data_IF_783062293263
#
_entry.id   IF_783062293263
#
_cell.length_a   1.000
_cell.length_b   1.000
_cell.length_c   1.000
_cell.angle_alpha   90.00
_cell.angle_beta   90.00
_cell.angle_gamma   90.00
#
_symmetry.space_group_name_H-M   'P 1'
#
loop_
_entity.id
_entity.type
_entity.pdbx_description
1 polymer ?
#
# COMPACT_ATOMS: atom_id res chain seq x y z
N UNK A 1 15.85 -3.38 7.70
CA UNK A 1 15.37 -2.16 8.47
C UNK A 1 14.45 -2.41 8.84
N UNK A 2 13.61 -1.69 10.01
CA UNK A 2 12.57 -1.97 10.60
C UNK A 2 11.87 -0.57 10.90
N UNK A 3 10.61 -0.32 10.08
CA UNK A 3 10.10 1.22 10.27
C UNK A 3 8.52 0.94 10.58
N UNK A 4 8.93 2.49 11.88
CA UNK A 4 7.27 2.96 11.69
C UNK A 4 6.42 3.29 10.61
N UNK A 5 5.26 3.02 10.39
CA UNK A 5 4.56 3.31 9.38
C UNK A 5 3.39 4.33 9.72
N UNK A 6 3.58 5.63 8.56
CA UNK A 6 2.80 6.06 8.91
C UNK A 6 1.20 6.13 8.40
N UNK A 7 0.42 7.26 8.23
CA UNK A 7 -0.60 6.99 7.82
C UNK A 7 -0.75 7.19 6.17
N UNK A 8 -1.32 6.04 5.30
CA UNK A 8 -1.41 6.27 3.65
C UNK A 8 -2.07 7.63 3.71
N UNK A 9 -1.61 8.54 2.77
CA UNK A 9 -2.45 9.29 2.14
C UNK A 9 -3.78 9.01 0.83
N UNK A 10 -4.31 10.05 0.62
CA UNK A 10 -5.29 9.55 -0.39
C UNK A 10 -4.83 9.41 -1.25
N UNK A 11 -6.13 8.50 -2.14
CA UNK A 11 -5.55 8.09 -3.46
C UNK A 11 -5.79 9.21 -4.23
N UNK A 12 -4.38 9.27 -5.56
CA UNK A 12 -4.55 10.86 -6.39
C UNK A 12 -5.16 10.22 -7.50
N UNK A 13 -4.79 10.99 -8.46
CA UNK A 13 -5.47 10.58 -9.71
C UNK A 13 -5.20 9.67 -10.33
N UNK A 14 -3.46 9.08 -10.09
CA UNK A 14 -3.43 7.69 -10.78
C UNK A 14 -3.84 6.45 -10.06
N UNK A 15 -4.75 6.69 -9.27
CA UNK A 15 -5.24 5.82 -8.27
C UNK A 15 -3.86 4.93 -7.52
N UNK A 16 -3.08 6.13 -6.94
CA UNK A 16 -2.26 5.61 -6.20
C UNK A 16 -2.25 6.44 -5.09
N UNK A 17 -1.46 5.64 -4.11
CA UNK A 17 -1.80 6.06 -2.51
C UNK A 17 -0.32 6.35 -2.20
N UNK A 18 0.54 7.07 -1.99
CA UNK A 18 1.81 7.08 -0.46
C UNK A 18 1.27 7.29 0.98
N UNK A 19 2.55 6.77 1.10
CA UNK A 19 2.67 6.83 2.99
C UNK A 19 4.44 6.75 2.65
N UNK A 20 4.48 7.86 4.03
CA UNK A 20 6.05 8.01 4.41
C UNK A 20 6.28 7.41 5.75
N UNK A 21 7.50 6.25 5.57
CA UNK A 21 7.60 5.41 6.82
C UNK A 21 9.12 5.96 7.18
N UNK A 22 9.06 6.10 8.61
CA UNK A 22 10.54 6.34 9.83
C UNK A 22 11.05 4.96 10.22
N UNK A 23 12.38 5.14 9.93
CA UNK A 23 12.94 3.96 10.55
C UNK A 23 13.31 4.17 11.85
N UNK A 24 13.05 2.74 12.41
CA UNK A 24 12.98 2.55 13.99
C UNK A 24 14.04 2.84 14.24
N UNK A 25 14.49 3.42 15.65
CA UNK A 25 15.81 3.58 16.29
C UNK A 25 16.23 1.81 16.69
N UNK A 26 15.96 0.99 16.46
CA UNK A 26 15.90 -0.26 16.63
C UNK A 26 16.67 -0.57 15.98
N UNK A 27 16.59 -0.32 14.69
CA UNK A 27 17.13 -0.93 12.95
C UNK A 27 18.38 -0.67 12.80
N UNK A 28 18.95 -1.38 11.60
CA UNK A 28 20.31 -1.20 11.34
C UNK A 28 20.31 0.30 10.83
N UNK A 29 21.30 0.84 10.86
CA UNK A 29 21.59 2.54 10.00
C UNK A 29 22.25 2.65 8.91
N UNK A 30 22.52 1.24 8.28
CA UNK A 30 22.53 1.21 6.60
C UNK A 30 21.53 1.70 6.03
N UNK A 31 20.08 1.52 6.49
CA UNK A 31 18.55 1.58 6.32
C UNK A 31 18.78 3.08 5.63
N UNK A 32 17.67 3.37 4.72
CA UNK A 32 17.59 4.84 4.86
C UNK A 32 16.70 5.38 6.13
N UNK A 33 16.65 6.61 6.29
CA UNK A 33 15.75 7.13 7.32
C UNK A 33 14.64 7.38 7.31
N UNK A 34 14.08 7.99 6.13
CA UNK A 34 12.74 7.94 5.91
C UNK A 34 12.31 7.13 4.26
N UNK A 35 11.58 6.04 3.86
CA UNK A 35 11.30 5.92 2.86
C UNK A 35 9.49 6.44 2.48
N UNK A 36 9.64 6.29 1.40
CA UNK A 36 8.52 6.93 0.53
C UNK A 36 7.87 5.56 0.25
N UNK A 37 6.56 4.64 0.47
CA UNK A 37 5.97 3.54 -0.42
C UNK A 37 4.59 4.21 -1.40
N UNK A 38 4.98 3.64 -2.31
CA UNK A 38 3.49 3.79 -3.06
C UNK A 38 3.13 2.88 -4.00
N UNK A 39 1.09 2.60 -3.12
CA UNK A 39 0.42 1.73 -3.16
C UNK A 39 -0.47 1.96 -4.54
N UNK A 40 -0.89 1.22 -5.76
CA UNK A 40 -2.14 1.43 -6.08
C UNK A 40 -3.11 0.88 -4.98
N UNK A 41 -4.25 1.97 -5.39
CA UNK A 41 -5.77 2.19 -4.85
C UNK A 41 -6.35 1.05 -5.36
N UNK A 42 -7.37 0.74 -4.90
CA UNK A 42 -9.01 -0.16 -5.11
C UNK A 42 -9.35 0.77 -5.80
N UNK A 43 -9.98 0.83 -7.01
CA UNK A 43 -10.53 1.95 -8.13
C UNK A 43 -11.84 1.63 -7.39
N UNK A 44 -12.52 2.69 -6.79
CA UNK A 44 -13.81 2.58 -6.20
C UNK A 44 -15.17 2.66 -6.97
N UNK A 45 -15.48 1.64 -7.07
CA UNK A 45 -16.06 1.30 -8.48
C UNK A 45 -15.98 -0.51 -9.37
N UNK A 46 -14.78 -1.16 -8.34
CA UNK A 46 -14.85 -3.00 -8.97
C UNK A 46 -15.30 -3.52 -7.38
N UNK A 47 -16.69 -3.50 -7.18
CA UNK A 47 -17.02 -4.64 -6.26
C UNK A 47 -16.46 -5.46 -6.98
N UNK A 48 -15.44 -6.42 -6.73
CA UNK A 48 -15.18 -7.88 -7.36
C UNK A 48 -16.51 -8.38 -6.76
N UNK A 49 -17.27 -8.47 -8.41
CA UNK A 49 -18.35 -9.72 -8.05
C UNK A 49 -18.00 -11.02 -8.35
N UNK A 50 -18.15 -12.00 -7.00
CA UNK A 50 -17.78 -13.09 -7.14
C UNK A 50 -18.22 -13.34 -8.27
N UNK A 51 -17.55 -13.94 -9.49
CA UNK A 51 -17.67 -14.69 -10.26
C UNK A 51 -18.49 -15.92 -10.02
N UNK A 52 -19.20 -16.38 -9.84
CA UNK A 52 -19.74 -17.49 -9.51
C UNK A 52 -19.46 -18.27 -10.18
N UNK A 53 -18.59 -19.42 -10.30
CA UNK A 53 -17.97 -20.91 -10.99
C UNK A 53 -19.08 -21.19 -11.38
N UNK A 54 -19.55 -21.08 -12.42
CA UNK A 54 -20.48 -22.17 -13.19
C UNK A 54 -19.14 -23.16 -13.77
N UNK A 55 -19.79 -24.50 -13.38
CA UNK A 55 -19.97 -25.72 -13.74
C UNK A 55 -19.69 -25.58 -15.24
N UNK A 56 -18.93 -26.27 -15.81
CA UNK A 56 -19.58 -26.73 -16.95
C UNK A 56 -19.61 -28.55 -17.32
N UNK A 57 -20.98 -28.39 -17.22
CA UNK A 57 -21.05 -29.87 -17.26
C UNK A 57 -21.41 -30.26 -18.90
#
# INVERSE_FOLDING_TARGET
CRYEKGTWGECNAQSQMTRNDKLKANSDPSCEQNRQITKKCKPKGIKPTKATRRNRQ
#
